data_IF_105594933540
#
_entry.id   IF_105594933540
#
_cell.length_a   1.000
_cell.length_b   1.000
_cell.length_c   1.000
_cell.angle_alpha   90.00
_cell.angle_beta   90.00
_cell.angle_gamma   90.00
#
_symmetry.space_group_name_H-M   'P 1'
#
loop_
_entity.id
_entity.type
_entity.pdbx_description
1 polymer ?
#
# COMPACT_ATOMS: atom_id res chain seq x y z
N UNK A 1 -9.77 5.46 -28.12
CA UNK A 1 -10.04 4.36 -27.12
C UNK A 1 -10.28 5.18 -25.57
N UNK A 2 -11.56 4.47 -25.00
CA UNK A 2 -12.23 4.82 -23.92
C UNK A 2 -11.08 4.09 -22.92
N UNK A 3 -10.65 4.67 -22.35
CA UNK A 3 -9.79 4.26 -20.66
C UNK A 3 -10.85 3.27 -19.94
N UNK A 4 -10.22 2.08 -19.35
CA UNK A 4 -11.24 0.90 -18.65
C UNK A 4 -10.88 2.16 -17.61
N UNK A 5 -12.62 2.18 -16.58
CA UNK A 5 -12.23 2.45 -15.09
C UNK A 5 -11.71 1.70 -14.43
N UNK A 6 -10.89 2.14 -13.32
CA UNK A 6 -10.12 1.05 -12.49
C UNK A 6 -10.41 1.96 -10.80
N UNK A 7 -10.64 1.00 -10.01
CA UNK A 7 -11.12 1.25 -8.22
C UNK A 7 -10.15 1.12 -7.96
N UNK A 8 -8.78 1.97 -7.32
CA UNK A 8 -7.78 2.31 -6.61
C UNK A 8 -7.85 2.22 -4.85
N UNK A 9 -7.63 1.05 -3.81
CA UNK A 9 -7.64 1.45 -2.76
C UNK A 9 -6.03 2.07 -2.70
N UNK A 10 -5.42 3.44 -2.35
CA UNK A 10 -4.12 3.36 -1.80
C UNK A 10 -3.92 3.82 -0.34
N UNK A 11 -2.63 3.58 0.28
CA UNK A 11 -2.38 3.94 1.65
C UNK A 11 -0.61 4.39 1.53
N UNK A 12 -0.46 5.54 1.56
CA UNK A 12 0.96 6.25 1.35
C UNK A 12 1.11 6.69 2.64
N UNK A 13 1.70 6.36 3.77
CA UNK A 13 1.55 6.89 4.79
C UNK A 13 3.20 7.84 5.28
N UNK A 14 4.00 7.87 4.16
CA UNK A 14 5.33 8.64 4.98
C UNK A 14 5.72 9.07 3.61
N UNK A 15 6.52 10.44 3.77
CA UNK A 15 6.89 11.21 2.70
C UNK A 15 7.37 10.17 1.28
N UNK A 16 8.48 9.59 1.98
CA UNK A 16 9.17 8.13 0.84
C UNK A 16 8.25 7.68 -0.26
N UNK A 17 6.92 7.17 0.56
CA UNK A 17 5.88 5.97 0.63
C UNK A 17 4.79 7.44 -0.84
N UNK A 18 4.59 8.17 -0.02
CA UNK A 18 3.71 9.25 -0.85
C UNK A 18 4.17 9.95 -2.39
N UNK A 19 5.41 9.89 -2.44
CA UNK A 19 6.22 10.67 -3.64
C UNK A 19 6.09 8.99 -4.44
N UNK A 20 6.44 8.10 -4.49
CA UNK A 20 6.24 6.81 -4.84
C UNK A 20 4.43 6.15 -5.32
N UNK A 21 3.98 6.35 -4.02
CA UNK A 21 2.38 6.25 -4.35
C UNK A 21 2.37 7.29 -6.06
N UNK A 22 2.53 8.47 -5.47
CA UNK A 22 2.02 9.62 -6.82
C UNK A 22 2.33 9.15 -8.62
N UNK A 23 3.68 8.97 -8.11
CA UNK A 23 4.17 8.04 -9.39
C UNK A 23 3.82 6.79 -10.08
N UNK A 24 3.30 5.85 -9.20
CA UNK A 24 2.37 4.54 -9.50
C UNK A 24 0.93 5.36 -10.04
N UNK A 25 0.43 6.14 -9.27
CA UNK A 25 -0.88 6.69 -9.89
C UNK A 25 -1.26 7.51 -11.49
N UNK A 26 0.23 7.98 -11.34
CA UNK A 26 0.69 8.85 -12.65
C UNK A 26 0.24 7.36 -13.93
N UNK A 27 1.35 6.73 -13.65
CA UNK A 27 1.75 5.53 -14.50
C UNK A 27 0.26 4.47 -14.70
N UNK A 28 -0.50 4.92 -13.57
CA UNK A 28 -2.08 4.04 -13.94
C UNK A 28 -2.90 4.40 -14.33
N UNK A 29 -2.74 6.20 -14.78
CA UNK A 29 -3.80 7.19 -15.07
C UNK A 29 -3.40 7.20 -16.65
N UNK A 30 -2.10 6.52 -16.86
CA UNK A 30 -1.49 6.45 -18.68
C UNK A 30 -2.70 5.29 -19.39
N UNK A 31 -3.07 4.76 -18.34
CA UNK A 31 -3.83 2.83 -19.06
C UNK A 31 -5.40 3.26 -19.18
N UNK A 32 -5.48 3.50 -17.85
CA UNK A 32 -6.93 3.62 -17.10
C UNK A 32 -7.19 5.18 -16.77
N UNK A 33 -8.76 5.01 -16.61
CA UNK A 33 -9.63 5.60 -15.25
C UNK A 33 -9.40 5.72 -14.21
N UNK A 34 -8.72 6.70 -13.41
CA UNK A 34 -8.27 6.15 -11.89
C UNK A 34 -9.64 6.50 -10.83
N UNK A 35 -10.00 5.86 -10.21
CA UNK A 35 -11.06 6.64 -9.16
C UNK A 35 -10.05 6.38 -7.61
N UNK A 36 -9.48 7.08 -6.87
CA UNK A 36 -8.86 6.76 -5.83
C UNK A 36 -9.28 6.78 -4.65
N UNK A 37 -9.51 5.98 -3.46
CA UNK A 37 -9.70 5.89 -2.33
C UNK A 37 -8.82 5.72 -1.57
N UNK A 38 -8.58 6.43 -0.08
CA UNK A 38 -7.28 6.23 0.68
C UNK A 38 -6.91 7.15 1.45
N UNK A 39 -5.27 7.12 1.93
CA UNK A 39 -4.48 7.96 2.10
C UNK A 39 -3.59 8.28 1.82
N UNK A 40 -3.06 9.38 1.83
CA UNK A 40 -1.78 9.71 0.98
C UNK A 40 -1.44 11.35 1.24
N UNK A 41 -0.16 11.40 1.10
CA UNK A 41 0.71 12.73 1.26
C UNK A 41 0.26 13.90 0.07
N UNK A 42 0.50 15.08 0.45
CA UNK A 42 0.75 16.06 -1.14
C UNK A 42 0.41 15.63 -2.30
N UNK A 43 1.77 14.48 -2.53
CA UNK A 43 1.68 14.27 -4.11
C UNK A 43 0.79 13.06 -4.32
N UNK A 44 0.49 12.55 -3.28
CA UNK A 44 -0.80 11.26 -3.84
C UNK A 44 -2.17 12.25 -3.86
N UNK A 45 -2.45 13.65 -3.03
CA UNK A 45 -3.49 14.11 -2.82
C UNK A 45 -3.19 15.10 -3.93
N UNK A 46 -2.22 15.87 -4.88
CA UNK A 46 -2.46 16.04 -6.07
C UNK A 46 -3.41 15.36 -7.22
N UNK A 47 -3.68 14.34 -7.23
CA UNK A 47 -5.17 13.63 -7.68
C UNK A 47 -6.02 13.56 -6.61
N UNK A 48 -7.42 13.64 -7.20
CA UNK A 48 -8.82 13.32 -6.37
C UNK A 48 -8.77 12.11 -6.31
N UNK A 49 -8.55 12.34 -4.43
CA UNK A 49 -8.71 10.73 -3.61
C UNK A 49 -10.02 11.41 -2.88
N UNK A 50 -10.44 10.29 -2.42
CA UNK A 50 -11.90 10.15 -1.56
C UNK A 50 -10.81 9.64 -0.30
N UNK A 51 -11.20 10.18 0.81
CA UNK A 51 -10.39 9.69 2.35
C UNK A 51 -11.66 10.13 3.15
N UNK A 52 -11.35 8.80 4.12
CA UNK A 52 -12.64 9.01 5.15
C UNK A 52 -12.24 10.14 6.36
N UNK A 53 -13.59 10.93 6.47
CA UNK A 53 -13.64 12.00 7.55
C UNK A 53 -12.68 11.99 8.79
N UNK A 54 -11.94 12.93 9.03
CA UNK A 54 -11.03 13.35 10.27
C UNK A 54 -10.04 11.94 10.58
N UNK A 55 -9.64 11.46 9.19
CA UNK A 55 -8.09 10.93 9.20
C UNK A 55 -7.24 12.49 8.26
N UNK A 56 -5.97 12.30 8.33
CA UNK A 56 -4.63 13.08 8.48
C UNK A 56 -3.89 12.10 8.09
N UNK A 57 -3.17 12.38 6.88
CA UNK A 57 -1.93 12.29 6.62
C UNK A 57 -0.78 12.81 7.68
N UNK A 58 -0.67 13.33 8.64
CA UNK A 58 0.40 13.56 9.60
C UNK A 58 -0.30 12.40 10.36
N UNK A 59 -1.43 11.73 10.97
CA UNK A 59 -1.48 10.58 11.91
C UNK A 59 -0.86 9.34 11.88
N UNK A 60 -0.47 9.28 10.33
CA UNK A 60 0.31 8.12 10.61
C UNK A 60 1.56 8.66 10.21
N UNK A 61 2.02 9.73 9.96
CA UNK A 61 3.43 9.60 10.35
C UNK A 61 4.13 10.02 11.26
N UNK A 62 3.08 9.75 12.23
CA UNK A 62 3.74 9.65 13.69
C UNK A 62 4.32 8.07 14.45
N UNK A 63 4.41 7.15 13.46
CA UNK A 63 4.35 5.70 13.81
C UNK A 63 6.33 5.20 13.91
N UNK A 64 6.96 6.23 13.77
CA UNK A 64 8.12 6.36 13.99
C UNK A 64 9.02 6.63 15.49
N UNK A 65 8.45 7.53 15.51
CA UNK A 65 9.08 8.06 16.93
C UNK A 65 8.48 8.19 18.20
N UNK A 66 7.05 8.57 18.15
CA UNK A 66 6.31 8.76 19.71
C UNK A 66 5.27 8.12 19.84
N UNK A 67 5.76 6.93 21.67
CA UNK A 67 5.06 5.68 22.47
C UNK A 67 3.67 5.67 21.43
N UNK A 68 3.96 4.04 21.28
CA UNK A 68 3.03 3.16 20.17
C UNK A 68 1.90 3.42 21.65
N UNK A 69 1.90 3.16 22.28
CA UNK A 69 0.94 3.07 23.24
C UNK A 69 -0.39 4.22 23.76
N UNK A 70 0.21 5.04 23.26
CA UNK A 70 -0.72 6.19 23.44
C UNK A 70 -1.89 6.24 22.30
N UNK A 71 -1.40 5.76 21.69
CA UNK A 71 -1.82 6.29 19.72
C UNK A 71 -2.54 4.81 19.18
N UNK A 72 -2.07 3.72 20.04
CA UNK A 72 -3.33 2.81 19.37
C UNK A 72 -4.52 2.77 18.74
N UNK A 73 -5.17 3.33 20.15
CA UNK A 73 -6.83 3.59 20.14
C UNK A 73 -6.79 4.26 18.72
N UNK A 74 -6.50 5.29 18.10
CA UNK A 74 -6.59 6.21 16.91
C UNK A 74 -6.31 5.65 16.00
N UNK A 75 -5.05 4.78 15.62
CA UNK A 75 -4.50 3.97 14.79
C UNK A 75 -5.55 2.81 14.47
N UNK A 76 -6.07 2.06 15.42
CA UNK A 76 -7.33 1.14 15.06
C UNK A 76 -8.56 1.92 14.52
N UNK A 77 -9.17 2.75 15.02
CA UNK A 77 -10.27 3.75 14.35
C UNK A 77 -10.02 3.95 12.79
N UNK A 78 -8.76 4.26 12.67
CA UNK A 78 -8.44 5.10 11.45
C UNK A 78 -8.34 3.63 10.29
N UNK A 79 -8.18 2.49 10.69
CA UNK A 79 -7.59 1.35 10.20
C UNK A 79 -8.88 0.77 10.02
N UNK A 80 -10.50 0.96 10.56
CA UNK A 80 -11.34 -0.06 10.60
C UNK A 80 -12.07 1.81 9.83
N UNK A 81 -12.10 2.42 9.76
CA UNK A 81 -12.60 3.46 8.74
C UNK A 81 -12.23 3.48 7.44
N UNK A 82 -10.50 3.44 7.27
CA UNK A 82 -10.12 3.13 5.64
C UNK A 82 -10.19 2.01 5.23
N UNK A 83 -10.80 0.52 5.79
CA UNK A 83 -10.81 -0.39 5.67
C UNK A 83 -12.62 -0.55 5.18
N UNK A 84 -13.94 0.34 6.16
CA UNK A 84 -15.19 0.63 5.56
C UNK A 84 -15.15 0.86 4.34
N UNK A 85 -14.30 2.13 4.04
CA UNK A 85 -14.23 3.10 2.89
C UNK A 85 -13.89 1.99 1.35
N UNK A 86 -12.81 1.37 1.42
CA UNK A 86 -12.24 -0.03 0.60
C UNK A 86 -13.58 -0.83 0.45
N UNK A 87 -13.79 -1.27 1.17
CA UNK A 87 -15.20 -2.06 1.20
C UNK A 87 -16.36 -1.72 0.25
N UNK A 88 -17.10 -0.48 1.28
CA UNK A 88 -17.62 0.31 0.65
C UNK A 88 -17.75 0.93 -1.07
N UNK A 89 -17.02 0.83 -1.40
CA UNK A 89 -16.24 1.84 -2.88
C UNK A 89 -15.88 0.78 -3.57
N UNK A 90 -15.96 -0.28 -3.28
CA UNK A 90 -15.86 -1.39 -4.01
C UNK A 90 -14.68 -1.72 -4.83
N UNK A 91 -13.71 -1.68 -4.03
CA UNK A 91 -12.21 -0.75 -4.95
C UNK A 91 -11.52 -2.62 -5.69
N UNK A 92 -11.00 -2.62 -7.02
CA UNK A 92 -10.66 -3.66 -7.42
C UNK A 92 -8.96 -3.49 -7.28
N UNK A 93 -8.88 -3.16 -6.60
CA UNK A 93 -6.71 -3.59 -5.87
C UNK A 93 -6.59 -2.16 -4.86
N UNK A 94 -5.66 -2.95 -4.16
CA UNK A 94 -5.95 -2.09 -2.85
C UNK A 94 -4.02 -2.09 -3.16
N UNK A 95 -3.35 -1.19 -3.19
CA UNK A 95 -1.92 -0.73 -3.20
C UNK A 95 -1.41 -0.21 -1.74
N UNK A 96 -0.52 -0.65 -1.00
CA UNK A 96 -0.22 -0.76 0.32
C UNK A 96 1.40 -0.01 -0.35
N UNK A 97 1.76 1.20 0.09
CA UNK A 97 3.54 1.87 -0.02
C UNK A 97 3.75 1.88 1.35
N UNK A 98 4.76 1.14 1.46
CA UNK A 98 5.93 1.15 2.18
C UNK A 98 4.58 0.75 3.78
N UNK A 99 5.79 1.05 4.95
CA UNK A 99 4.77 0.72 6.30
C UNK A 99 4.22 -0.72 5.97
N UNK A 100 4.90 -2.06 5.99
CA UNK A 100 4.29 -2.91 5.54
C UNK A 100 3.64 -3.60 7.55
N UNK A 101 3.62 -3.42 8.08
CA UNK A 101 2.91 -3.55 9.34
C UNK A 101 2.05 -2.90 9.43
N UNK A 102 1.82 -1.95 9.13
CA UNK A 102 0.64 -1.05 9.18
C UNK A 102 -0.35 -1.72 8.00
N UNK A 103 0.01 -1.59 6.98
CA UNK A 103 -1.15 -2.13 5.22
C UNK A 103 -0.78 -3.76 5.49
N UNK A 104 -0.38 -4.81 6.19
CA UNK A 104 -0.89 -6.14 6.05
C UNK A 104 -2.34 -6.23 6.74
N UNK A 105 -2.90 -5.74 7.52
CA UNK A 105 -3.66 -5.66 8.07
C UNK A 105 -5.05 -5.62 6.79
N UNK A 106 -4.91 -4.56 5.84
CA UNK A 106 -5.71 -4.66 4.74
C UNK A 106 -5.82 -5.24 4.08
N UNK A 107 -4.36 -5.54 3.29
CA UNK A 107 -4.03 -7.00 2.65
C UNK A 107 -4.73 -8.16 3.09
N UNK A 108 -4.70 -8.56 4.41
CA UNK A 108 -5.01 -9.55 4.87
C UNK A 108 -7.05 -9.38 4.59
N UNK A 109 -7.67 -8.24 5.08
CA UNK A 109 -8.72 -8.26 4.81
C UNK A 109 -9.44 -8.10 3.56
N UNK A 110 -8.91 -7.19 2.67
CA UNK A 110 -9.36 -7.49 1.31
C UNK A 110 -8.79 -8.42 0.59
N UNK A 111 -8.03 -8.64 0.85
CA UNK A 111 -7.91 -10.22 0.35
C UNK A 111 -9.10 -11.18 0.15
N UNK A 112 -9.43 -11.59 1.72
CA UNK A 112 -10.48 -12.34 1.80
C UNK A 112 -11.80 -11.54 1.48
N UNK A 113 -11.91 -10.28 0.47
CA UNK A 113 -12.96 -9.68 -0.22
C UNK A 113 -12.36 -9.83 -1.60
N UNK A 114 -12.13 -10.88 -1.72
CA UNK A 114 -11.02 -11.11 -3.53
C UNK A 114 -11.08 -9.79 -4.02
N UNK A 115 -10.31 -8.56 -3.34
CA UNK A 115 -9.66 -7.59 -4.14
C UNK A 115 -8.30 -8.25 -3.90
N UNK A 116 -7.75 -7.44 -5.30
CA UNK A 116 -5.91 -7.46 -5.46
C UNK A 116 -5.50 -6.85 -4.73
N UNK A 117 -4.36 -7.30 -4.33
CA UNK A 117 -3.57 -6.52 -3.19
C UNK A 117 -1.86 -6.20 -3.64
N UNK A 118 -1.29 -5.39 -3.74
CA UNK A 118 0.25 -4.79 -4.25
C UNK A 118 0.48 -4.44 -2.96
N UNK A 119 1.67 -4.94 -2.59
CA UNK A 119 2.89 -4.05 -1.71
C UNK A 119 3.84 -3.36 -2.49
N UNK A 120 4.09 -1.99 -1.99
CA UNK A 120 5.02 -1.57 -2.51
C UNK A 120 6.26 -1.45 -1.76
N UNK A 121 7.74 -1.56 -2.41
CA UNK A 121 8.40 -1.58 -1.05
C UNK A 121 8.20 -2.98 -0.37
N UNK A 122 9.59 -4.02 -0.09
CA UNK A 122 9.41 -5.24 -0.35
C UNK A 122 9.57 -5.02 1.68
N UNK A 123 8.70 -5.52 2.05
CA UNK A 123 8.85 -5.96 3.84
C UNK A 123 10.73 -6.22 3.43
N UNK A 124 11.15 -6.11 4.86
CA UNK A 124 12.34 -6.52 5.34
C UNK A 124 12.24 -8.23 5.64
N UNK A 125 12.61 -9.31 4.89
CA UNK A 125 11.91 -10.55 5.02
C UNK A 125 13.55 -11.53 5.31
N UNK A 126 14.31 -10.81 4.88
CA UNK A 126 15.64 -11.82 5.25
C UNK A 126 16.09 -11.78 6.56
N UNK A 127 16.49 -12.78 6.99
CA UNK A 127 17.46 -12.98 8.43
C UNK A 127 16.75 -14.16 9.26
N UNK A 128 15.44 -13.25 9.62
CA UNK A 128 14.86 -13.89 10.91
C UNK A 128 13.15 -13.26 11.09
N UNK A 129 12.49 -13.05 10.27
CA UNK A 129 11.20 -13.30 10.22
C UNK A 129 10.45 -14.01 9.20
N UNK A 130 11.17 -15.34 8.89
CA UNK A 130 9.98 -16.40 7.81
C UNK A 130 8.30 -16.29 8.40
N UNK A 131 8.25 -15.92 9.66
CA UNK A 131 6.52 -16.10 9.62
C UNK A 131 6.07 -15.05 8.56
N UNK A 132 7.01 -13.87 8.28
CA UNK A 132 6.06 -12.77 7.65
C UNK A 132 5.85 -13.07 5.85
N UNK A 133 6.98 -14.24 5.65
CA UNK A 133 6.59 -14.84 4.12
C UNK A 133 5.19 -15.27 4.40
N UNK A 134 5.02 -16.09 4.84
CA UNK A 134 3.45 -17.13 5.18
C UNK A 134 2.57 -15.80 5.07
N UNK A 135 2.96 -15.17 5.48
CA UNK A 135 1.99 -13.97 5.34
C UNK A 135 1.61 -13.27 4.21
N UNK A 136 3.19 -12.86 3.86
CA UNK A 136 2.86 -11.89 2.28
C UNK A 136 2.49 -12.61 1.42
N UNK A 137 3.03 -14.27 1.16
CA UNK A 137 2.51 -15.17 0.04
C UNK A 137 0.78 -15.34 0.30
N UNK A 138 0.36 -15.42 1.44
CA UNK A 138 -1.02 -16.12 1.52
C UNK A 138 -1.80 -14.60 1.15
N UNK A 139 -1.65 -12.98 1.75
CA UNK A 139 -1.71 -12.05 1.16
C UNK A 139 -2.02 -11.04 0.48
N UNK A 140 -0.69 -10.97 -0.18
CA UNK A 140 -0.01 -9.94 -1.19
C UNK A 140 0.08 -11.09 -2.69
N UNK A 141 -0.93 -10.74 -3.74
CA UNK A 141 -0.67 -10.94 -4.70
C UNK A 141 0.73 -10.83 -5.80
N UNK A 142 1.11 -9.23 -5.41
CA UNK A 142 2.40 -8.57 -6.51
C UNK A 142 3.43 -7.83 -4.82
N UNK A 143 4.68 -8.34 -5.07
CA UNK A 143 5.36 -7.34 -4.49
C UNK A 143 6.07 -6.10 -5.67
N UNK A 144 6.35 -5.16 -5.20
CA UNK A 144 7.22 -4.22 -5.88
C UNK A 144 8.68 -4.53 -5.01
N UNK A 145 9.74 -4.47 -6.01
CA UNK A 145 10.81 -4.57 -5.14
C UNK A 145 11.25 -3.28 -5.55
N UNK A 146 12.61 -2.28 -4.62
CA UNK A 146 13.48 -1.59 -4.95
C UNK A 146 14.54 -2.09 -5.27
N UNK A 147 15.11 -3.55 -5.13
CA UNK A 147 16.56 -4.26 -5.02
C UNK A 147 16.27 -5.29 -5.43
N UNK A 148 17.09 -5.56 -7.07
CA UNK A 148 17.14 -6.88 -7.27
C UNK A 148 17.33 -8.39 -6.51
N UNK A 149 17.83 -8.20 -5.97
CA UNK A 149 18.09 -9.49 -4.89
C UNK A 149 16.66 -9.73 -3.72
N UNK A 150 15.84 -8.61 -3.84
CA UNK A 150 14.39 -9.02 -3.27
C UNK A 150 13.71 -9.68 -3.96
N UNK A 151 13.27 -9.84 -5.52
CA UNK A 151 13.02 -10.27 -6.51
C UNK A 151 13.23 -11.27 -6.37
N UNK A 152 14.35 -11.71 -6.70
CA UNK A 152 15.26 -12.93 -6.31
C UNK A 152 15.04 -14.04 -5.47
N UNK A 153 15.07 -13.28 -3.64
CA UNK A 153 14.22 -13.85 -3.11
C UNK A 153 12.91 -14.35 -3.37
N UNK A 154 12.06 -13.53 -3.61
CA UNK A 154 10.48 -13.85 -4.02
C UNK A 154 10.56 -15.32 -5.04
N UNK A 155 11.05 -14.57 -6.11
CA UNK A 155 11.28 -15.78 -7.22
C UNK A 155 11.35 -17.30 -7.07
N UNK A 156 12.61 -17.43 -6.01
CA UNK A 156 12.61 -18.85 -5.26
C UNK A 156 12.10 -19.20 -4.17
N UNK A 157 11.05 -18.55 -4.48
CA UNK A 157 9.75 -19.09 -3.02
C UNK A 157 8.38 -19.42 -4.31
N UNK A 158 8.39 -18.92 -5.21
CA UNK A 158 7.39 -18.97 -6.16
C UNK A 158 6.55 -17.72 -5.79
N UNK A 159 6.78 -16.75 -5.47
CA UNK A 159 6.09 -15.62 -5.03
C UNK A 159 6.17 -14.67 -6.09
N UNK A 160 5.05 -13.78 -6.57
CA UNK A 160 4.97 -12.79 -7.85
C UNK A 160 5.50 -11.35 -6.99
N UNK A 161 6.46 -10.79 -7.97
CA UNK A 161 7.64 -9.75 -7.69
C UNK A 161 8.01 -8.88 -9.04
N UNK A 162 7.75 -7.84 -8.51
CA UNK A 162 8.25 -6.85 -9.86
C UNK A 162 9.47 -5.88 -9.25
N UNK A 163 10.97 -6.05 -10.16
CA UNK A 163 11.81 -4.82 -9.97
C UNK A 163 11.11 -3.46 -10.34
N UNK A 164 11.34 -2.86 -9.52
CA UNK A 164 10.62 -0.93 -9.60
C UNK A 164 12.17 -0.36 -9.67
N UNK A 165 12.75 -0.51 -8.84
CA UNK A 165 14.20 0.03 -8.99
C UNK A 165 13.98 1.27 -7.99
N UNK A 166 15.07 1.64 -7.32
CA UNK A 166 15.52 2.77 -6.50
C UNK A 166 15.26 3.83 -6.91
N UNK A 167 13.90 4.69 -6.27
CA UNK A 167 13.63 6.22 -6.87
C UNK A 167 14.54 7.21 -7.11
N UNK A 168 15.72 6.96 -6.20
CA UNK A 168 17.10 7.48 -6.77
C UNK A 168 18.25 7.36 -7.02
N UNK A 169 18.00 6.17 -7.76
CA UNK A 169 18.90 5.43 -8.74
C UNK A 169 19.40 6.25 -9.65
N UNK A 170 18.68 7.30 -10.29
CA UNK A 170 18.90 8.08 -11.66
C UNK A 170 19.92 9.07 -11.49
#
# INVERSE_FOLDING_TARGET
MTKKRLKVGIIAAEHSSDRLGAKIIESLKDIFEVDLYGLGGPEVNASPITTPNGIDYHDLHVMGLIDPLIKLPKIFLNRRKLLKLFISSDIDIFIGVDSPDFNIFFHKKLKLNNVKTIQVVSPSVWGWRENRIKTIEAYIDLTMCLFKFECDFYSKKNMQSFFLGHPFSQ
#
